data_IF_096520181098
#
_entry.id   IF_096520181098
#
_cell.length_a   1.000
_cell.length_b   1.000
_cell.length_c   1.000
_cell.angle_alpha   90.00
_cell.angle_beta   90.00
_cell.angle_gamma   90.00
#
_symmetry.space_group_name_H-M   'P 1'
#
loop_
_entity.id
_entity.type
_entity.pdbx_description
1 polymer ?
#
# COMPACT_ATOMS: atom_id res chain seq x y z
N UNK A 1 -1.14 22.27 -9.83
CA UNK A 1 0.13 21.46 -9.66
C UNK A 1 0.52 20.91 -8.33
N UNK A 2 0.28 21.77 -7.23
CA UNK A 2 0.69 21.22 -6.05
C UNK A 2 -0.60 19.56 -5.24
N UNK A 3 -1.60 20.27 -5.64
CA UNK A 3 -2.82 19.18 -4.93
C UNK A 3 -2.26 17.90 -6.21
N UNK A 4 -1.75 17.99 -7.22
CA UNK A 4 -1.81 16.73 -7.97
C UNK A 4 -0.50 16.13 -7.67
N UNK A 5 0.15 16.80 -7.09
CA UNK A 5 1.61 15.81 -6.86
C UNK A 5 1.15 15.44 -5.66
N UNK A 6 0.61 15.83 -4.70
CA UNK A 6 0.09 15.23 -3.49
C UNK A 6 -0.75 14.10 -3.52
N UNK A 7 -1.46 14.58 -3.95
CA UNK A 7 -2.20 12.90 -4.92
C UNK A 7 -1.21 11.90 -5.14
N UNK A 8 -0.88 12.31 -6.13
CA UNK A 8 0.03 11.03 -6.95
C UNK A 8 0.96 10.57 -5.67
N UNK A 9 1.89 10.99 -4.82
CA UNK A 9 2.57 11.35 -4.01
C UNK A 9 1.90 10.26 -2.62
N UNK A 10 0.54 10.41 -2.43
CA UNK A 10 0.17 9.95 -1.40
C UNK A 10 -0.40 8.45 -1.67
N UNK A 11 -1.01 8.67 -3.21
CA UNK A 11 -1.38 7.03 -3.54
C UNK A 11 -0.05 6.19 -3.69
N UNK A 12 1.17 6.75 -4.02
CA UNK A 12 2.47 5.94 -4.43
C UNK A 12 2.57 5.26 -2.47
N UNK A 13 2.81 6.28 -1.86
CA UNK A 13 3.25 5.85 -0.49
C UNK A 13 2.57 5.29 0.14
N UNK A 14 1.55 5.19 0.21
CA UNK A 14 0.32 4.24 0.91
C UNK A 14 0.36 3.24 0.43
N UNK A 15 0.68 2.81 -1.08
CA UNK A 15 0.84 1.53 -1.66
C UNK A 15 2.12 1.00 -0.89
N UNK A 16 3.18 1.69 -0.87
CA UNK A 16 4.34 1.49 -0.35
C UNK A 16 4.00 0.88 0.78
N UNK A 17 3.76 1.58 1.73
CA UNK A 17 3.63 0.81 3.01
C UNK A 17 2.55 -0.11 2.92
N UNK A 18 1.53 -0.63 2.40
CA UNK A 18 0.96 -1.54 2.08
C UNK A 18 2.06 -2.83 1.89
N UNK A 19 2.92 -2.75 0.32
CA UNK A 19 3.97 -3.81 0.70
C UNK A 19 5.07 -4.29 1.10
N UNK A 20 5.87 -2.85 2.07
CA UNK A 20 6.01 -3.38 3.37
C UNK A 20 5.51 -4.52 4.50
N UNK A 21 4.28 -3.99 4.54
CA UNK A 21 3.79 -4.93 5.30
C UNK A 21 3.50 -6.40 5.31
N UNK A 22 3.30 -6.42 3.96
CA UNK A 22 3.11 -7.96 2.82
C UNK A 22 4.00 -8.28 3.07
N UNK A 23 5.17 -7.54 2.81
CA UNK A 23 6.80 -8.20 2.95
C UNK A 23 7.06 -8.82 4.20
N UNK A 24 7.26 -8.22 5.42
CA UNK A 24 7.19 -8.30 6.75
C UNK A 24 6.52 -9.29 6.90
N UNK A 25 5.45 -9.49 6.55
CA UNK A 25 4.02 -10.51 7.52
C UNK A 25 4.72 -11.64 6.70
N UNK A 26 5.08 -12.19 5.41
CA UNK A 26 5.51 -12.84 4.70
C UNK A 26 6.76 -13.70 5.13
N UNK A 27 7.57 -12.53 5.23
CA UNK A 27 9.23 -13.30 5.70
C UNK A 27 9.16 -13.32 7.11
N UNK A 28 8.43 -13.34 7.83
CA UNK A 28 8.70 -13.63 9.92
C UNK A 28 8.72 -14.70 9.94
N UNK A 29 9.08 -15.95 10.46
CA UNK A 29 8.97 -17.27 10.96
C UNK A 29 8.46 -16.89 11.99
N UNK A 30 7.62 -18.09 12.50
CA UNK A 30 7.00 -18.31 13.60
C UNK A 30 8.27 -19.22 14.95
N UNK A 31 8.99 -19.05 14.82
CA UNK A 31 10.48 -19.35 15.38
C UNK A 31 10.24 -17.71 16.41
N UNK A 32 10.98 -16.89 15.16
CA UNK A 32 11.40 -15.49 15.76
C UNK A 32 10.17 -14.80 16.47
N UNK A 33 8.82 -15.30 15.66
CA UNK A 33 7.84 -14.86 17.14
C UNK A 33 7.24 -15.45 18.24
N UNK A 34 8.08 -16.84 18.49
CA UNK A 34 7.76 -17.03 19.57
C UNK A 34 9.13 -16.92 20.39
N UNK A 35 10.19 -16.11 20.28
CA UNK A 35 11.21 -15.50 20.61
C UNK A 35 10.66 -14.53 21.48
N UNK A 36 10.24 -13.06 20.51
CA UNK A 36 9.56 -12.07 20.46
C UNK A 36 8.22 -12.01 21.39
N UNK A 37 7.47 -13.04 21.38
CA UNK A 37 6.42 -13.40 22.64
C UNK A 37 7.34 -13.06 24.49
N UNK A 38 8.61 -13.53 24.13
CA UNK A 38 9.15 -13.84 25.60
C UNK A 38 9.66 -12.37 25.48
N UNK A 39 10.01 -11.33 25.23
CA UNK A 39 11.00 -10.27 25.15
C UNK A 39 10.21 -9.67 24.71
N UNK A 40 8.91 -9.70 24.10
CA UNK A 40 7.84 -8.67 24.32
C UNK A 40 6.65 -8.93 24.07
N UNK A 41 6.25 -9.64 25.51
CA UNK A 41 4.75 -10.31 25.41
C UNK A 41 3.45 -9.48 24.61
N UNK A 42 3.68 -8.44 24.50
CA UNK A 42 2.23 -7.25 23.43
C UNK A 42 2.50 -7.80 22.20
N UNK A 43 3.66 -6.95 22.01
CA UNK A 43 4.12 -7.28 20.30
C UNK A 43 4.34 -8.71 19.27
N UNK A 44 4.82 -9.31 20.19
CA UNK A 44 5.12 -10.84 19.80
C UNK A 44 3.38 -11.62 19.67
N UNK A 45 2.64 -11.12 20.82
CA UNK A 45 0.85 -12.17 20.81
C UNK A 45 0.35 -11.32 19.37
N UNK A 46 -0.09 -10.07 19.50
CA UNK A 46 -0.07 -8.90 18.42
C UNK A 46 0.42 -9.57 17.26
N UNK A 47 1.77 -10.06 16.76
CA UNK A 47 2.21 -10.30 15.47
C UNK A 47 1.92 -11.92 15.32
N UNK A 48 1.99 -12.82 16.40
CA UNK A 48 1.52 -13.97 16.34
C UNK A 48 -0.62 -14.31 15.75
N UNK A 49 -0.98 -13.40 16.43
CA UNK A 49 -2.37 -13.45 15.95
C UNK A 49 -2.44 -13.17 14.62
N UNK A 50 -2.06 -12.09 13.96
CA UNK A 50 -1.57 -11.49 12.55
C UNK A 50 -1.07 -12.94 11.46
N UNK A 51 -0.03 -13.25 12.03
CA UNK A 51 1.16 -13.95 11.79
C UNK A 51 0.31 -15.68 11.47
N UNK A 52 -0.79 -16.07 12.44
CA UNK A 52 -1.45 -17.36 11.84
C UNK A 52 -3.14 -17.08 11.46
N UNK A 53 -3.78 -15.49 11.37
CA UNK A 53 -4.17 -15.40 10.35
C UNK A 53 -3.66 -14.54 9.30
N UNK A 54 -2.49 -15.08 8.72
CA UNK A 54 -1.83 -13.95 7.45
C UNK A 54 -2.75 -14.00 6.33
N UNK A 55 -3.43 -14.98 5.83
CA UNK A 55 -4.20 -14.84 5.04
C UNK A 55 -5.54 -13.68 5.01
N UNK A 56 -6.06 -13.59 6.23
CA UNK A 56 -6.72 -12.36 6.64
C UNK A 56 -6.08 -10.97 6.85
N UNK A 57 -5.04 -10.80 6.94
CA UNK A 57 -4.14 -9.95 7.13
C UNK A 57 -3.83 -9.37 6.13
N UNK A 58 -3.44 -10.44 4.83
CA UNK A 58 -2.91 -9.96 3.93
C UNK A 58 -3.66 -9.64 2.89
N UNK A 59 -5.38 -9.99 3.10
CA UNK A 59 -6.15 -9.46 2.05
C UNK A 59 -6.68 -7.85 3.08
N UNK A 60 -6.72 -8.37 3.93
CA UNK A 60 -7.03 -6.63 4.12
C UNK A 60 -5.97 -5.25 3.83
N UNK A 61 -4.63 -6.00 3.75
CA UNK A 61 -3.91 -5.20 3.09
C UNK A 61 -4.19 -4.38 1.65
N UNK A 62 -4.07 -5.59 1.21
CA UNK A 62 -4.54 -5.29 -0.37
C UNK A 62 -5.64 -4.67 -0.43
N UNK A 63 -6.85 -5.10 0.38
CA UNK A 63 -8.25 -4.05 -0.13
C UNK A 63 -7.53 -2.64 0.22
N UNK A 64 -6.48 -2.25 1.04
CA UNK A 64 -6.50 -0.87 1.70
C UNK A 64 -5.42 -0.71 0.50
N UNK A 65 -4.66 -1.03 -0.08
CA UNK A 65 -4.16 -0.60 -1.56
C UNK A 65 -4.71 -0.45 -2.63
N UNK A 66 -5.71 -1.25 -2.46
CA UNK A 66 -6.67 -1.07 -3.92
C UNK A 66 -8.13 -0.24 -3.68
N UNK A 67 -7.94 0.46 -2.52
CA UNK A 67 -8.78 1.77 -1.89
C UNK A 67 -7.95 2.95 -2.21
N UNK A 68 -6.54 3.17 -1.81
CA UNK A 68 -5.69 3.58 -2.88
C UNK A 68 -4.95 4.08 -3.91
N UNK A 69 -5.26 2.68 -4.75
CA UNK A 69 -4.84 3.62 -5.79
C UNK A 69 -6.41 3.42 -7.03
N UNK A 70 -7.08 3.15 -6.31
CA UNK A 70 -8.60 3.35 -6.95
C UNK A 70 -8.67 5.37 -7.14
N UNK A 71 -8.22 5.55 -5.37
CA UNK A 71 -8.96 6.89 -5.09
C UNK A 71 -7.80 7.93 -5.59
N UNK A 72 -6.87 7.40 -5.29
CA UNK A 72 -5.58 7.70 -5.85
C UNK A 72 -5.42 8.10 -7.53
N UNK A 73 -6.22 7.49 -8.19
CA UNK A 73 -5.85 7.33 -9.59
C UNK A 73 -7.25 8.34 -10.15
N UNK A 74 -8.34 8.43 -8.97
CA UNK A 74 -9.67 9.05 -9.52
C UNK A 74 -9.17 10.72 -9.05
N UNK A 75 -8.75 10.85 -8.06
CA UNK A 75 -8.01 11.96 -7.68
C UNK A 75 -6.96 13.02 -8.50
N UNK A 76 -5.90 12.33 -9.09
CA UNK A 76 -4.89 12.72 -9.57
C UNK A 76 -5.43 12.98 -10.85
N UNK A 77 -6.47 12.10 -11.95
CA UNK A 77 -7.27 11.81 -12.80
C UNK A 77 -7.81 12.71 -13.00
N UNK A 78 -8.90 13.42 -11.65
CA UNK A 78 -9.85 14.59 -11.90
C UNK A 78 -8.74 16.13 -11.92
N UNK A 79 -7.75 16.07 -11.24
CA UNK A 79 -6.76 16.91 -11.26
C UNK A 79 -5.73 17.15 -12.54
N UNK A 80 -5.77 16.19 -13.05
CA UNK A 80 -5.47 15.99 -14.66
C UNK A 80 -5.92 16.91 -15.63
N UNK A 81 -7.33 16.29 -15.59
CA UNK A 81 -7.98 16.66 -16.43
C UNK A 81 -8.53 18.23 -16.51
N UNK A 82 -8.64 18.62 -15.14
CA UNK A 82 -9.00 19.96 -14.89
C UNK A 82 -7.56 20.74 -15.24
N UNK A 83 -6.31 20.58 -15.75
CA UNK A 83 -5.20 21.00 -15.84
C UNK A 83 -4.79 20.90 -16.90
N UNK A 84 -4.62 19.73 -17.80
CA UNK A 84 -4.26 19.63 -18.85
C UNK A 84 -5.17 18.72 -20.21
N UNK A 85 -6.74 18.72 -20.03
CA UNK A 85 -7.73 18.25 -20.49
C UNK A 85 -7.82 16.70 -20.43
N UNK A 86 -9.09 16.55 -21.18
CA UNK A 86 -9.27 15.57 -21.15
C UNK A 86 -7.97 13.80 -21.56
N UNK A 87 -7.44 13.90 -22.67
CA UNK A 87 -6.08 13.43 -22.91
C UNK A 87 -5.25 12.93 -22.06
N UNK A 88 -4.86 14.12 -21.02
CA UNK A 88 -3.70 14.00 -19.87
C UNK A 88 -4.25 12.55 -18.69
N UNK A 89 -5.23 12.45 -18.54
CA UNK A 89 -5.73 11.59 -17.94
C UNK A 89 -5.97 9.76 -17.84
N UNK A 90 -5.66 9.56 -19.01
CA UNK A 90 -4.65 8.66 -19.59
C UNK A 90 -3.18 7.73 -19.53
N UNK A 91 -2.63 9.29 -19.49
CA UNK A 91 -1.39 9.39 -19.18
C UNK A 91 -0.53 9.38 -18.01
N UNK A 92 -1.54 10.06 -17.42
CA UNK A 92 -1.07 10.31 -15.69
C UNK A 92 -1.63 8.90 -15.36
N UNK A 93 -2.86 8.02 -15.72
CA UNK A 93 -3.27 6.43 -15.02
C UNK A 93 -2.29 5.81 -15.48
N UNK A 94 -1.76 5.67 -16.65
CA UNK A 94 -0.95 4.40 -17.08
C UNK A 94 0.58 4.90 -16.51
N UNK A 95 1.33 6.31 -16.14
CA UNK A 95 2.30 6.85 -15.37
C UNK A 95 2.25 6.52 -13.65
N UNK A 96 1.16 6.41 -13.18
CA UNK A 96 0.90 6.43 -11.90
C UNK A 96 0.83 4.80 -11.38
N UNK A 97 0.09 3.91 -12.61
CA UNK A 97 0.07 2.34 -12.21
C UNK A 97 1.59 1.86 -12.53
N UNK A 98 2.40 2.53 -13.28
CA UNK A 98 3.43 1.73 -13.67
C UNK A 98 4.58 2.43 -12.47
N UNK A 99 4.15 3.41 -12.30
CA UNK A 99 5.24 3.83 -10.83
C UNK A 99 4.69 3.04 -8.94
N UNK A 100 3.80 2.61 -9.19
CA UNK A 100 2.77 1.53 -8.08
C UNK A 100 3.88 0.30 -8.32
N UNK A 101 3.32 -0.57 -9.71
CA UNK A 101 4.31 -1.67 -9.89
C UNK A 101 5.75 -1.89 -9.78
N UNK A 102 6.41 -0.90 -10.25
CA UNK A 102 7.79 -0.44 -9.65
C UNK A 102 8.02 -0.21 -8.95
N UNK A 103 8.03 0.70 -7.50
CA UNK A 103 8.11 1.17 -6.49
C UNK A 103 7.87 0.17 -5.47
N UNK A 104 6.27 0.05 -5.64
CA UNK A 104 5.90 -1.25 -4.80
C UNK A 104 5.36 -1.98 -4.55
N UNK A 105 6.02 -3.06 -5.67
CA UNK A 105 5.90 -4.20 -5.73
C UNK A 105 7.30 -5.23 -5.93
#
# INVERSE_FOLDING_TARGET
MDLLILYFVSAVVISFVCSILESVLLSVNMAYISVLEKKHPRAGKLLRSHKVNISRSIAAILIINTIANTLGAAAVGAQAESMYGAGAVVYVSVVLTFVILFFSE
#
